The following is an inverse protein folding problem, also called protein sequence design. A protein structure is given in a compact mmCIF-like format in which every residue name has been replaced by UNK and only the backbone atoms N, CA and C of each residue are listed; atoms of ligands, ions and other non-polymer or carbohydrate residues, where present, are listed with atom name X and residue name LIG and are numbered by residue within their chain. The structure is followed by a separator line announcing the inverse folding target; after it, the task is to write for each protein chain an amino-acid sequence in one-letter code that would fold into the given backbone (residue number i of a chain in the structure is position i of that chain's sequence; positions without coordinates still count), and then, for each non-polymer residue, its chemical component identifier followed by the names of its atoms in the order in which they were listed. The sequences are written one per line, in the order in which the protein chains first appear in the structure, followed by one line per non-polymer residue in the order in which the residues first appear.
data_IF_566656654161
#
_entry.id   IF_566656654161
#
_cell.length_a   1.000
_cell.length_b   1.000
_cell.length_c   1.000
_cell.angle_alpha   90.00
_cell.angle_beta   90.00
_cell.angle_gamma   90.00
#
_symmetry.space_group_name_H-M   'P 1'
#
loop_
_entity.id
_entity.type
_entity.pdbx_description
1 polymer ?
#
# COMPACT_ATOMS: atom_id res chain seq x y z
N UNK A 1 0.38 -15.80 -1.33
CA UNK A 1 1.21 -15.95 -0.59
C UNK A 1 0.97 -18.01 0.07
N UNK A 2 2.20 -18.41 0.74
CA UNK A 2 2.11 -19.69 0.50
C UNK A 2 0.65 -19.97 1.33
N UNK A 3 0.83 -21.05 0.91
CA UNK A 3 -1.14 -21.48 2.28
C UNK A 3 -0.67 -21.57 3.57
N UNK A 4 -2.35 -21.14 4.06
CA UNK A 4 -1.89 -20.64 5.43
C UNK A 4 -1.38 -19.30 6.02
N UNK A 5 -0.73 -18.64 5.39
CA UNK A 5 -0.40 -17.55 6.00
C UNK A 5 -2.03 -16.04 5.62
N UNK A 6 -2.01 -15.79 7.25
CA UNK A 6 -2.93 -15.26 7.69
C UNK A 6 -2.45 -13.60 6.72
N UNK A 7 -2.86 -12.84 6.01
CA UNK A 7 -2.88 -11.55 5.52
C UNK A 7 -3.00 -10.31 6.74
N UNK A 8 -1.48 -10.29 7.75
CA UNK A 8 -1.39 -9.61 8.69
C UNK A 8 -0.88 -7.84 8.02
N UNK A 9 -0.85 -6.82 8.71
CA UNK A 9 -0.90 -5.40 8.53
C UNK A 9 0.67 -5.41 7.70
N UNK A 10 1.61 -6.47 8.31
CA UNK A 10 3.69 -6.31 7.43
C UNK A 10 3.12 -6.88 6.25
N UNK A 11 2.55 -8.07 5.99
CA UNK A 11 2.65 -9.10 5.12
C UNK A 11 2.23 -7.62 3.88
N UNK A 12 1.04 -6.88 4.44
CA UNK A 12 0.21 -5.96 3.16
C UNK A 12 1.41 -4.72 3.05
N UNK A 13 1.77 -4.73 4.38
CA UNK A 13 3.19 -3.34 4.08
C UNK A 13 4.25 -3.56 3.17
N UNK A 14 4.65 -4.40 3.16
CA UNK A 14 5.81 -5.15 2.09
C UNK A 14 4.85 -5.24 0.61
N UNK A 15 3.34 -5.38 0.37
CA UNK A 15 2.95 -5.69 -0.98
C UNK A 15 3.15 -4.07 -0.97
N UNK A 16 2.71 -3.33 -0.26
CA UNK A 16 2.15 -1.34 -0.53
C UNK A 16 4.06 -1.17 -1.41
N UNK A 17 5.08 -1.82 -0.73
CA UNK A 17 6.22 -1.28 -1.38
C UNK A 17 6.46 -1.53 -2.36
N UNK A 18 6.52 -3.37 -2.80
CA UNK A 18 6.66 -3.86 -3.63
C UNK A 18 5.12 -2.85 -5.54
N UNK A 19 4.70 -2.71 -5.00
CA UNK A 19 3.18 -1.76 -5.53
C UNK A 19 3.84 -0.69 -6.26
N UNK A 20 4.51 -0.19 -5.15
CA UNK A 20 5.24 1.85 -5.22
C UNK A 20 6.05 1.45 -5.84
N UNK A 21 6.80 0.69 -6.07
CA UNK A 21 8.35 0.47 -6.98
C UNK A 21 7.82 -0.09 -8.20
N UNK A 22 6.86 -1.00 -8.08
CA UNK A 22 6.15 -0.94 -9.95
C UNK A 22 5.77 0.06 -10.74
N UNK A 23 4.77 0.89 -9.78
CA UNK A 23 3.91 1.95 -9.93
C UNK A 23 5.46 3.24 -10.59
N UNK A 24 6.39 3.30 -9.19
CA UNK A 24 7.48 4.07 -10.18
C UNK A 24 7.88 3.59 -11.10
N UNK A 25 8.09 1.98 -11.77
CA UNK A 25 8.91 1.83 -12.90
C UNK A 25 7.95 1.87 -14.22
N UNK A 26 6.49 1.61 -14.21
CA UNK A 26 5.78 1.75 -15.21
C UNK A 26 4.83 3.08 -15.57
N UNK A 27 4.93 3.64 -14.57
CA UNK A 27 3.74 5.49 -14.37
C UNK A 27 4.69 5.86 -13.51
N UNK A 28 5.91 6.57 -13.80
CA UNK A 28 6.40 7.71 -12.66
C UNK A 28 5.71 8.51 -12.64
N UNK A 29 4.70 9.15 -13.93
CA UNK A 29 4.17 10.35 -13.76
C UNK A 29 3.13 10.38 -12.61
N UNK A 30 2.40 9.10 -12.34
CA UNK A 30 1.01 9.40 -10.85
C UNK A 30 2.23 9.54 -9.94
N UNK A 31 3.73 9.17 -9.96
CA UNK A 31 4.67 9.06 -8.24
C UNK A 31 4.55 10.68 -8.26
N UNK A 32 4.94 11.26 -9.24
CA UNK A 32 5.39 12.65 -9.20
C UNK A 32 4.26 13.29 -8.78
N UNK A 33 3.15 13.24 -8.88
CA UNK A 33 1.95 14.11 -8.71
C UNK A 33 1.59 13.82 -7.34
N UNK A 34 2.15 13.04 -6.30
CA UNK A 34 1.75 13.11 -5.24
C UNK A 34 0.30 12.87 -4.56
N UNK A 35 -0.37 12.17 -5.53
CA UNK A 35 -1.87 12.25 -5.66
C UNK A 35 -2.35 10.91 -5.81
N UNK A 36 -1.78 9.59 -5.27
CA UNK A 36 -2.63 8.31 -5.92
C UNK A 36 -3.22 8.04 -4.47
N UNK A 37 -4.37 7.73 -4.67
CA UNK A 37 -5.73 7.56 -3.54
C UNK A 37 -5.82 5.81 -3.63
N UNK A 38 -4.91 5.35 -2.47
CA UNK A 38 -5.59 3.93 -3.16
C UNK A 38 -6.95 3.23 -2.32
N UNK A 39 -7.63 2.82 -3.33
CA UNK A 39 -8.99 2.23 -2.75
C UNK A 39 -8.72 0.77 -2.44
N UNK A 40 -8.99 0.61 -1.23
CA UNK A 40 -9.25 -1.09 -0.37
C UNK A 40 -10.01 -1.37 0.30
N UNK A 41 -10.32 -2.69 1.20
CA UNK A 41 -11.63 -2.62 1.68
C UNK A 41 -11.07 -2.87 3.09
N UNK A 42 -12.20 -2.61 4.15
CA UNK A 42 -11.73 -2.24 4.92
C UNK A 42 -10.92 -3.30 5.75
N UNK A 43 -10.94 -3.94 5.56
CA UNK A 43 -9.65 -5.33 6.39
C UNK A 43 -9.12 -4.93 7.14
N UNK A 44 -9.03 -5.96 8.51
CA UNK A 44 -7.95 -5.50 10.11
C UNK A 44 -6.89 -4.80 9.19
N UNK A 45 -5.98 -5.40 8.41
CA UNK A 45 -4.70 -5.18 8.02
C UNK A 45 -4.38 -4.29 7.49
N UNK A 46 -5.82 -3.71 6.55
CA UNK A 46 -6.08 -2.39 5.94
C UNK A 46 -5.73 -1.15 6.54
N UNK A 47 -7.17 -1.42 7.58
CA UNK A 47 -6.96 -0.32 8.20
C UNK A 47 -6.32 -0.35 9.70
N UNK A 48 -5.02 -0.76 9.57
CA UNK A 48 -3.87 -0.57 10.79
C UNK A 48 -2.98 0.42 11.13
N UNK A 49 -2.80 0.98 11.97
CA UNK A 49 -2.24 2.05 12.31
C UNK A 49 -0.61 2.12 11.19
N UNK A 50 -0.04 0.97 11.52
CA UNK A 50 0.78 0.17 10.54
C UNK A 50 0.81 0.87 9.56
N UNK A 51 -0.42 -0.05 8.71
CA UNK A 51 -0.68 0.12 7.00
C UNK A 51 -0.88 1.50 6.37
N UNK A 52 -1.53 2.18 7.45
CA UNK A 52 -1.63 4.13 7.48
C UNK A 52 -0.37 4.81 7.57
N UNK A 53 0.09 4.37 8.32
CA UNK A 53 1.61 5.25 8.48
C UNK A 53 2.60 5.39 7.37
N UNK A 54 2.51 3.36 6.11
CA UNK A 54 2.86 3.10 5.46
C UNK A 54 2.54 3.97 4.62
N UNK A 55 1.26 3.87 4.06
CA UNK A 55 0.71 4.91 3.09
C UNK A 55 0.98 6.38 2.66
N UNK A 56 1.04 7.00 4.26
CA UNK A 56 1.67 8.11 4.57
C UNK A 56 2.97 8.40 4.11
N UNK A 57 3.85 7.67 4.60
CA UNK A 57 5.16 7.69 3.66
C UNK A 57 5.57 6.93 2.39
N UNK A 58 4.81 6.77 1.55
CA UNK A 58 4.54 6.35 0.23
C UNK A 58 3.58 7.74 -0.54
N UNK A 59 3.41 8.63 0.30
CA UNK A 59 2.74 9.67 -0.37
C UNK A 59 1.22 9.80 -0.73
N UNK A 60 0.61 8.66 -0.12
CA UNK A 60 -0.55 8.41 -0.56
C UNK A 60 -1.86 8.63 0.41
N UNK A 61 -2.77 8.38 0.23
CA UNK A 61 -3.82 8.39 0.94
C UNK A 61 -5.41 7.68 0.24
N UNK A 62 -5.76 6.52 2.10
CA UNK A 62 -6.66 6.44 1.50
C UNK A 62 -7.95 7.16 1.15
N UNK A 63 -8.50 6.24 0.43
CA UNK A 63 -9.98 7.13 -0.06
C UNK A 63 -11.39 6.76 -0.12
#
# INVERSE_FOLDING_TARGET
LPDNTTLNSEVYCRQLDKLNDALQQKRPELINRKGIVFHQDNARPHTSLVTRQKLLQLGSREG
#
